data_IF_786788622615
#
_entry.id   IF_786788622615
#
_cell.length_a   1.000
_cell.length_b   1.000
_cell.length_c   1.000
_cell.angle_alpha   90.00
_cell.angle_beta   90.00
_cell.angle_gamma   90.00
#
_symmetry.space_group_name_H-M   'P 1'
#
loop_
_entity.id
_entity.type
_entity.pdbx_description
1 polymer ?
#
# COMPACT_ATOMS: atom_id res chain seq x y z
N UNK A 1 23.46 -12.33 -1.25
CA UNK A 1 22.71 -13.67 -0.44
C UNK A 1 21.62 -12.97 0.18
N UNK A 2 20.52 -13.52 0.21
CA UNK A 2 19.00 -13.51 0.06
C UNK A 2 18.81 -13.33 1.51
N UNK A 3 18.04 -11.77 2.02
CA UNK A 3 18.05 -11.36 3.47
C UNK A 3 16.90 -12.76 3.95
N UNK A 4 17.08 -13.31 5.14
CA UNK A 4 16.11 -14.30 5.88
C UNK A 4 14.93 -12.95 6.09
N UNK A 5 13.89 -13.92 6.42
CA UNK A 5 12.58 -13.57 6.76
C UNK A 5 12.87 -12.16 8.29
N UNK A 6 13.72 -12.67 9.36
CA UNK A 6 13.61 -12.05 10.11
C UNK A 6 14.77 -10.73 9.87
N UNK A 7 15.73 -10.82 8.96
CA UNK A 7 16.75 -9.52 8.67
C UNK A 7 15.85 -8.80 7.56
N UNK A 8 14.62 -9.19 6.55
CA UNK A 8 13.82 -8.73 6.12
C UNK A 8 13.04 -7.65 7.20
N UNK A 9 12.48 -7.96 8.06
CA UNK A 9 11.69 -7.58 8.90
C UNK A 9 12.85 -6.80 9.86
N UNK A 10 13.68 -6.78 10.55
CA UNK A 10 14.54 -5.88 11.04
C UNK A 10 14.69 -4.82 10.39
N UNK A 11 15.07 -4.94 9.02
CA UNK A 11 15.86 -3.65 8.15
C UNK A 11 13.99 -2.62 7.40
N UNK A 12 13.16 -3.25 7.45
CA UNK A 12 11.87 -2.87 6.97
C UNK A 12 10.92 -2.48 8.27
N UNK A 13 11.88 -1.82 9.74
CA UNK A 13 11.02 -1.32 10.74
C UNK A 13 10.20 -0.11 9.98
N UNK A 14 10.00 0.43 9.12
CA UNK A 14 8.87 1.41 9.25
C UNK A 14 8.00 0.63 8.41
N UNK A 15 7.70 -0.32 7.82
CA UNK A 15 6.62 -0.86 7.49
C UNK A 15 5.86 -1.90 8.76
N UNK A 16 7.11 -2.31 9.35
CA UNK A 16 6.87 -3.21 10.94
C UNK A 16 6.02 -2.12 11.71
N UNK A 17 6.51 -1.06 12.02
CA UNK A 17 6.10 -0.37 12.99
C UNK A 17 4.51 0.34 12.09
N UNK A 18 4.73 0.54 11.51
CA UNK A 18 3.01 0.54 10.69
C UNK A 18 2.06 -0.44 11.08
N UNK A 19 2.36 -1.42 10.69
CA UNK A 19 1.70 -2.75 10.74
C UNK A 19 1.21 -2.94 11.98
N UNK A 20 1.88 -3.00 13.15
CA UNK A 20 1.95 -3.23 14.56
C UNK A 20 1.23 -2.22 15.08
N UNK A 21 0.46 -1.23 14.40
CA UNK A 21 -0.52 -0.26 14.91
C UNK A 21 -2.14 -1.35 15.57
N UNK A 22 -2.47 -0.78 16.36
CA UNK A 22 -3.85 -1.52 16.98
C UNK A 22 -5.09 -0.78 16.24
N UNK A 23 -4.85 0.43 15.76
CA UNK A 23 -5.75 1.17 14.86
C UNK A 23 -5.42 1.37 13.85
N UNK A 24 -5.89 1.20 12.15
CA UNK A 24 -6.01 2.07 11.16
C UNK A 24 -7.13 2.79 10.58
N UNK A 25 -5.87 4.04 10.18
CA UNK A 25 -7.40 4.53 9.09
C UNK A 25 -8.15 5.46 10.33
N UNK A 26 -7.63 5.97 11.66
CA UNK A 26 -8.72 6.64 12.66
C UNK A 26 -8.91 7.75 13.14
N UNK A 27 -8.23 8.05 11.69
CA UNK A 27 -8.69 10.36 11.72
C UNK A 27 -8.19 9.88 10.18
N UNK A 28 -8.48 11.66 10.07
CA UNK A 28 -8.19 11.65 8.48
C UNK A 28 -6.86 11.74 7.95
N UNK A 29 -6.45 11.63 6.83
CA UNK A 29 -5.44 11.73 6.29
C UNK A 29 -4.77 13.03 6.81
N UNK A 30 -3.52 12.90 7.34
CA UNK A 30 -2.54 14.04 8.18
C UNK A 30 -1.54 14.14 7.37
N UNK A 31 -1.13 14.04 6.06
CA UNK A 31 0.07 14.66 5.61
C UNK A 31 -0.36 15.17 4.56
N UNK A 32 0.95 15.48 3.56
CA UNK A 32 1.01 16.45 2.58
C UNK A 32 0.04 16.32 1.31
N UNK A 33 -0.99 17.91 1.67
CA UNK A 33 -1.75 17.65 0.71
C UNK A 33 -1.59 18.79 -0.54
N UNK A 34 -0.27 19.20 -0.22
CA UNK A 34 0.14 19.80 -1.77
C UNK A 34 0.90 18.87 -2.41
N UNK A 35 1.28 17.18 -2.24
CA UNK A 35 1.65 16.80 -3.51
C UNK A 35 0.64 15.75 -3.65
N UNK A 36 -0.30 15.43 -2.67
CA UNK A 36 -1.05 14.06 -3.17
C UNK A 36 -2.60 14.84 -3.31
N UNK A 37 -3.58 14.14 -4.12
CA UNK A 37 -4.90 14.64 -4.04
C UNK A 37 -5.81 13.79 -3.06
N UNK A 38 -6.07 14.31 -2.12
CA UNK A 38 -7.01 13.84 -1.03
C UNK A 38 -8.36 13.40 -1.36
N UNK A 39 -9.15 12.22 -1.45
CA UNK A 39 -10.37 12.03 -1.78
C UNK A 39 -11.06 11.64 0.00
N UNK A 40 -12.42 12.21 0.58
CA UNK A 40 -12.60 11.62 1.70
C UNK A 40 -13.90 10.76 0.48
N UNK A 41 -14.33 10.36 -0.70
CA UNK A 41 -15.42 9.96 -1.38
C UNK A 41 -15.12 8.14 -0.94
N UNK A 42 -15.51 7.49 -0.73
CA UNK A 42 -15.63 6.21 -0.96
C UNK A 42 -15.77 5.51 -2.08
N UNK A 43 -17.10 6.26 -2.49
CA UNK A 43 -17.30 5.73 -4.00
C UNK A 43 -16.52 5.94 -4.71
N UNK A 44 -15.32 7.41 -5.27
CA UNK A 44 -14.38 7.40 -6.10
C UNK A 44 -13.15 6.36 -5.65
N UNK A 45 -12.80 6.33 -4.40
CA UNK A 45 -11.97 5.39 -3.94
C UNK A 45 -11.94 4.09 -4.25
N UNK A 46 -13.33 3.61 -4.04
CA UNK A 46 -14.10 1.67 -4.68
C UNK A 46 -13.46 1.79 -6.21
N UNK A 47 -14.09 3.28 -7.10
CA UNK A 47 -13.72 3.22 -8.39
C UNK A 47 -12.54 3.24 -8.79
N UNK A 48 -11.40 3.75 -8.24
CA UNK A 48 -10.37 3.75 -8.61
C UNK A 48 -9.62 2.47 -8.50
N UNK A 49 -9.97 1.94 -7.17
CA UNK A 49 -9.54 0.44 -6.62
C UNK A 49 -9.86 -0.57 -7.34
N UNK A 50 -11.22 -0.46 -7.83
CA UNK A 50 -11.25 -1.82 -8.80
C UNK A 50 -11.32 -1.56 -10.07
N UNK A 51 -11.63 -0.38 -10.43
CA UNK A 51 -12.18 -0.25 -12.10
C UNK A 51 -11.02 0.23 -12.95
N UNK A 52 -10.56 1.40 -12.38
CA UNK A 52 -9.35 2.16 -12.77
C UNK A 52 -7.97 1.04 -12.28
N UNK A 53 -8.13 0.14 -11.65
CA UNK A 53 -6.48 -0.24 -10.93
C UNK A 53 -5.68 -0.78 -11.88
N UNK A 54 -6.00 -0.97 -13.30
CA UNK A 54 -5.38 -1.31 -14.23
C UNK A 54 -4.28 -0.17 -14.42
N UNK A 55 -4.71 1.20 -14.86
CA UNK A 55 -3.69 2.26 -14.66
C UNK A 55 -2.88 2.54 -13.69
N UNK A 56 -3.27 2.30 -12.40
CA UNK A 56 -2.55 2.00 -11.06
C UNK A 56 -1.45 1.33 -11.24
N UNK A 57 -1.97 0.42 -11.44
CA UNK A 57 -1.06 -1.05 -11.78
C UNK A 57 0.27 -0.85 -12.61
N UNK A 58 -0.14 -0.32 -14.12
CA UNK A 58 0.17 -0.09 -14.58
C UNK A 58 1.47 0.86 -14.55
N UNK A 59 1.07 1.76 -13.37
CA UNK A 59 2.29 3.08 -13.10
C UNK A 59 3.46 2.34 -12.23
N UNK A 60 2.97 1.41 -11.62
CA UNK A 60 3.52 0.94 -10.07
C UNK A 60 4.38 0.02 -11.19
N UNK A 61 3.52 -0.94 -11.98
CA UNK A 61 5.17 -1.92 -12.79
C UNK A 61 5.86 -1.47 -13.56
N UNK A 62 5.65 -0.56 -14.14
CA UNK A 62 6.53 0.64 -15.11
C UNK A 62 7.75 0.90 -14.44
N UNK A 63 7.60 1.05 -13.11
CA UNK A 63 8.31 2.55 -12.34
C UNK A 63 9.16 1.64 -11.24
N UNK A 64 8.52 0.28 -11.07
CA UNK A 64 9.03 -0.18 -9.48
C UNK A 64 10.60 -0.94 -10.01
N UNK A 65 10.67 -1.12 -11.15
CA UNK A 65 12.26 -2.16 -11.35
C UNK A 65 12.89 -2.04 -12.34
N UNK A 66 12.32 -1.33 -13.60
CA UNK A 66 12.69 -1.23 -14.85
C UNK A 66 14.37 -0.89 -14.69
N UNK A 67 15.28 -1.48 -15.29
CA UNK A 67 16.65 -1.36 -15.29
C UNK A 67 17.03 -1.80 -14.52
N UNK A 68 16.48 -2.52 -12.85
CA UNK A 68 17.40 -3.11 -11.76
C UNK A 68 17.46 -4.74 -12.30
N UNK A 69 18.87 -5.45 -13.08
CA UNK A 69 19.24 -6.56 -12.73
C UNK A 69 19.24 -7.24 -12.02
N UNK A 70 19.56 -7.14 -11.27
CA UNK A 70 19.82 -7.43 -9.41
C UNK A 70 18.11 -7.63 -8.39
N UNK A 71 17.26 -6.86 -9.14
CA UNK A 71 16.23 -7.05 -8.30
C UNK A 71 15.38 -8.67 -8.05
N UNK A 72 15.58 -9.11 -7.11
CA UNK A 72 15.07 -10.87 -6.77
C UNK A 72 14.05 -11.01 -6.01
N UNK A 73 12.68 -10.82 -6.78
CA UNK A 73 11.39 -11.57 -6.25
C UNK A 73 11.84 -12.34 -4.88
N UNK A 74 11.49 -11.87 -3.62
CA UNK A 74 11.66 -13.12 -2.29
C UNK A 74 10.08 -13.57 -2.49
N UNK A 75 9.54 -14.61 -2.93
CA UNK A 75 8.31 -15.34 -2.94
C UNK A 75 7.99 -15.84 -1.18
N UNK A 76 8.91 -15.85 -0.42
CA UNK A 76 8.51 -15.79 0.78
C UNK A 76 7.57 -14.77 1.45
N UNK A 77 7.72 -13.93 0.54
CA UNK A 77 7.32 -12.72 1.30
C UNK A 77 5.59 -12.53 1.84
N UNK A 78 4.90 -13.05 0.31
CA UNK A 78 3.41 -12.78 0.38
C UNK A 78 3.47 -13.85 0.65
N UNK A 79 3.84 -15.22 0.93
CA UNK A 79 3.04 -16.32 1.51
C UNK A 79 3.58 -16.16 3.02
N UNK A 80 4.15 -15.51 3.71
CA UNK A 80 4.45 -15.30 5.16
C UNK A 80 3.39 -14.34 5.33
N UNK A 81 2.99 -13.17 4.68
CA UNK A 81 1.98 -12.10 4.85
C UNK A 81 0.49 -12.88 5.22
N UNK A 82 0.97 -13.66 3.87
CA UNK A 82 -0.66 -14.53 4.19
C UNK A 82 -0.61 -15.14 5.40
N UNK A 83 0.05 -15.78 5.83
CA UNK A 83 0.05 -16.89 7.23
C UNK A 83 -0.11 -15.96 8.17
N UNK A 84 0.12 -14.50 8.50
CA UNK A 84 0.13 -14.09 9.36
C UNK A 84 -0.70 -13.09 9.65
N UNK A 85 -1.65 -12.97 8.17
CA UNK A 85 -2.96 -12.05 8.23
C UNK A 85 -1.92 -10.82 7.93
N UNK A 86 -1.32 -10.53 7.54
CA UNK A 86 -0.14 -9.52 7.25
C UNK A 86 0.27 -8.79 8.39
N UNK A 87 1.15 -9.68 9.48
CA UNK A 87 1.43 -9.69 10.60
C UNK A 87 0.75 -9.46 11.61
N UNK A 88 -0.68 -9.96 11.23
CA UNK A 88 -1.66 -9.58 12.34
C UNK A 88 -2.57 -7.98 12.31
N UNK A 89 -1.84 -7.35 10.93
CA UNK A 89 -3.00 -6.10 10.73
C UNK A 89 -4.64 -6.01 10.40
N UNK A 90 -4.22 -7.58 9.29
CA UNK A 90 -5.74 -7.41 8.94
C UNK A 90 -6.73 -7.72 10.24
N UNK A 91 -6.10 -8.05 11.16
CA UNK A 91 -7.24 -8.60 12.48
C UNK A 91 -7.52 -7.43 13.73
N UNK A 92 -6.91 -6.11 12.86
CA UNK A 92 -6.89 -5.21 13.44
C UNK A 92 -8.40 -4.27 13.13
N UNK A 93 -8.84 -3.16 14.36
CA UNK A 93 -9.84 -1.68 13.51
C UNK A 93 -9.31 -1.36 12.24
N UNK A 94 -10.26 -0.93 11.70
CA UNK A 94 -9.72 -0.22 10.40
C UNK A 94 -10.69 1.03 10.63
N UNK A 95 -11.56 0.95 11.46
CA UNK A 95 -12.64 1.97 11.92
C UNK A 95 -13.36 2.55 10.75
N UNK A 96 -14.01 1.23 10.10
CA UNK A 96 -14.69 1.54 8.71
C UNK A 96 -14.63 1.98 7.55
N UNK A 97 -12.92 1.77 7.57
CA UNK A 97 -12.65 1.85 5.80
C UNK A 97 -12.41 0.81 5.68
N UNK A 98 -12.42 -0.43 5.96
CA UNK A 98 -12.81 -1.70 5.49
C UNK A 98 -14.47 -1.79 4.69
N UNK A 99 -14.96 -1.13 5.93
CA UNK A 99 -16.77 -1.62 5.17
C UNK A 99 -16.96 -0.84 3.90
N UNK A 100 -16.44 1.11 4.54
CA UNK A 100 -16.79 1.60 3.06
C UNK A 100 -15.57 1.56 2.20
N UNK A 101 -14.41 0.72 1.97
CA UNK A 101 -14.05 0.27 0.63
C UNK A 101 -14.24 -1.24 0.43
N UNK A 102 -15.20 -1.71 0.51
CA UNK A 102 -15.69 -2.90 0.09
C UNK A 102 -16.25 -2.67 -1.29
N UNK A 103 -16.20 -3.56 -2.16
CA UNK A 103 -16.56 -3.18 -3.53
C UNK A 103 -18.04 -4.03 -3.63
N UNK A 104 -19.18 -3.32 -3.74
CA UNK A 104 -20.46 -3.80 -3.70
C UNK A 104 -20.75 -4.94 -4.30
N UNK A 105 -20.65 -4.94 -5.27
CA UNK A 105 -20.75 -6.21 -6.78
C UNK A 105 -19.95 -7.80 -6.24
N UNK A 106 -18.79 -7.32 -5.76
CA UNK A 106 -17.73 -8.68 -5.77
C UNK A 106 -18.21 -9.07 -4.53
N UNK A 107 -18.00 -8.06 -3.09
CA UNK A 107 -18.04 -8.72 -2.13
C UNK A 107 -16.62 -8.12 -1.29
N UNK A 108 -15.02 -7.87 -2.18
CA UNK A 108 -14.02 -7.99 -2.05
C UNK A 108 -13.82 -6.69 -0.91
N UNK A 109 -12.85 -6.54 -0.30
CA UNK A 109 -12.71 -5.80 0.97
C UNK A 109 -11.41 -5.25 -0.01
N UNK A 110 -11.57 -4.26 -0.61
CA UNK A 110 -10.07 -3.29 -0.98
C UNK A 110 -9.37 -3.09 0.24
N UNK A 111 -9.56 -2.60 1.18
CA UNK A 111 -8.36 -2.44 2.01
C UNK A 111 -7.64 -3.70 2.07
N UNK A 112 -7.93 -5.05 2.82
CA UNK A 112 -7.36 -6.09 2.89
C UNK A 112 -6.42 -7.00 1.57
N UNK A 113 -6.93 -6.32 0.65
CA UNK A 113 -6.13 -6.89 -0.79
C UNK A 113 -4.91 -5.59 -1.04
N UNK A 114 -5.70 -4.64 -0.96
CA UNK A 114 -4.36 -3.16 -1.88
C UNK A 114 -3.23 -3.46 -0.25
N UNK A 115 -3.55 -3.55 0.94
CA UNK A 115 -2.59 -3.70 2.06
C UNK A 115 -1.73 -4.93 1.72
N UNK A 116 -2.05 -6.45 1.38
CA UNK A 116 -1.25 -7.03 1.43
C UNK A 116 -0.39 -6.86 0.63
N UNK A 117 -0.58 -6.72 -1.05
CA UNK A 117 -0.07 -6.60 -2.17
C UNK A 117 0.96 -5.69 -2.12
N UNK A 118 0.69 -4.19 -1.80
CA UNK A 118 1.67 -3.14 -1.05
C UNK A 118 2.18 -3.61 -0.13
N UNK A 119 1.98 -4.44 1.54
CA UNK A 119 3.44 -5.00 1.80
C UNK A 119 4.27 -5.54 1.33
N UNK A 120 3.80 -6.76 0.48
CA UNK A 120 4.37 -7.39 0.04
C UNK A 120 5.54 -6.78 -0.79
N UNK A 121 5.30 -6.17 -1.69
CA UNK A 121 6.16 -5.36 -2.53
C UNK A 121 6.85 -4.27 -1.56
N UNK A 122 6.56 -3.47 -0.63
CA UNK A 122 7.46 -2.93 0.16
C UNK A 122 8.68 -3.67 1.04
N UNK A 123 8.25 -4.23 1.64
CA UNK A 123 9.12 -5.78 1.82
C UNK A 123 10.26 -6.24 1.11
N UNK A 124 9.74 -6.98 0.15
CA UNK A 124 10.57 -6.91 -0.93
C UNK A 124 11.54 -5.90 -1.63
N UNK A 125 11.13 -4.70 -1.69
CA UNK A 125 12.28 -3.80 -1.63
C UNK A 125 13.42 -3.06 -0.61
N UNK A 126 12.46 -3.72 0.72
CA UNK A 126 13.48 -3.66 1.83
C UNK A 126 14.42 -5.27 1.85
N UNK A 127 13.66 -6.18 0.89
CA UNK A 127 14.97 -7.18 0.71
C UNK A 127 16.09 -7.22 -0.45
N UNK A 128 15.56 -5.83 -0.83
CA UNK A 128 16.65 -5.67 -1.76
C UNK A 128 17.21 -4.61 -1.68
N UNK A 129 17.37 -4.01 -0.60
CA UNK A 129 18.20 -2.55 0.20
C UNK A 129 17.65 -1.58 -1.05
N UNK A 130 16.63 -1.67 -2.00
CA UNK A 130 15.93 -0.41 -2.48
C UNK A 130 14.78 -0.49 -2.49
N UNK A 131 14.17 1.07 -2.53
CA UNK A 131 12.99 1.66 -2.47
C UNK A 131 12.49 2.44 -3.52
N UNK A 132 11.87 2.28 -4.22
CA UNK A 132 11.46 3.34 -5.59
C UNK A 132 10.88 4.60 -4.74
N UNK A 133 10.95 5.46 -5.75
CA UNK A 133 9.98 6.92 -4.85
C UNK A 133 8.81 6.50 -4.52
N UNK A 134 7.93 6.00 -6.02
CA UNK A 134 6.82 5.79 -5.31
C UNK A 134 6.67 5.14 -4.28
N UNK A 135 7.19 3.82 -3.74
CA UNK A 135 7.26 2.85 -2.97
C UNK A 135 6.98 3.75 -1.31
N UNK A 136 8.16 4.84 -1.34
CA UNK A 136 8.54 5.67 -0.50
C UNK A 136 6.98 6.49 -0.04
N UNK A 137 6.40 7.09 -1.31
CA UNK A 137 5.04 7.98 -1.24
C UNK A 137 3.96 6.96 -0.30
N UNK A 138 3.63 5.36 -1.36
CA UNK A 138 2.86 4.65 -0.66
C UNK A 138 2.91 4.85 0.69
N UNK A 139 4.11 4.54 1.07
CA UNK A 139 4.43 4.10 3.24
C UNK A 139 4.04 5.47 3.48
N UNK A 140 4.65 6.37 3.01
CA UNK A 140 4.32 7.40 3.67
C UNK A 140 2.93 7.63 3.90
N UNK A 141 1.78 7.91 3.11
CA UNK A 141 0.38 7.83 2.88
C UNK A 141 -0.38 6.96 4.01
N UNK A 142 0.48 5.43 4.13
CA UNK A 142 -0.09 4.46 5.03
C UNK A 142 0.30 5.28 6.56
N UNK A 143 1.67 5.54 6.53
CA UNK A 143 1.93 6.42 8.11
C UNK A 143 0.84 7.73 8.09
N UNK A 144 0.26 8.19 7.54
CA UNK A 144 -0.05 9.41 7.68
C UNK A 144 -1.68 9.35 7.66
N UNK A 145 -2.32 8.15 8.26
CA UNK A 145 -3.83 7.45 8.11
C UNK A 145 -4.38 7.86 6.70
N UNK A 146 -4.29 7.89 5.41
CA UNK A 146 -4.46 7.71 3.88
C UNK A 146 -4.05 6.58 3.69
N UNK A 147 -4.95 6.52 2.40
CA UNK A 147 -5.36 5.15 2.01
C UNK A 147 -5.04 5.31 0.12
N UNK A 148 -3.58 4.73 -0.01
CA UNK A 148 -3.30 4.81 -1.49
C UNK A 148 -4.11 4.47 -2.74
N UNK A 149 -5.04 5.32 -3.19
CA UNK A 149 -6.50 4.76 -3.89
C UNK A 149 -6.44 4.74 -5.36
N UNK A 150 -5.07 5.63 -5.83
CA UNK A 150 -5.12 5.48 -7.54
C UNK A 150 -4.06 6.71 -7.76
N UNK A 151 -4.26 7.61 -9.43
CA UNK A 151 -3.29 8.27 -9.77
C UNK A 151 -3.39 8.86 -10.63
N UNK A 152 -4.27 10.53 -10.91
CA UNK A 152 -4.28 11.37 -11.75
C UNK A 152 -3.11 12.03 -12.78
N UNK A 153 -3.50 12.04 -13.98
CA UNK A 153 -2.29 12.66 -14.83
C UNK A 153 -0.96 11.85 -15.03
N UNK A 154 -0.51 12.15 -16.08
CA UNK A 154 0.78 11.00 -16.89
C UNK A 154 1.89 11.15 -15.04
N UNK A 155 2.72 9.80 -15.32
CA UNK A 155 3.49 9.44 -14.40
C UNK A 155 5.04 10.40 -15.29
N UNK A 156 5.81 10.74 -14.79
CA UNK A 156 5.95 11.18 -12.75
C UNK A 156 5.22 12.33 -12.63
N UNK A 157 4.83 13.36 -13.50
CA UNK A 157 4.26 14.80 -13.26
C UNK A 157 2.90 14.45 -12.75
N UNK A 158 1.92 13.40 -12.68
CA UNK A 158 0.92 13.54 -11.83
C UNK A 158 1.05 12.73 -10.41
N UNK A 159 0.00 12.74 -10.11
CA UNK A 159 -0.01 12.87 -8.48
C UNK A 159 -1.29 11.57 -8.26
N UNK A 160 -0.66 10.95 -6.98
CA UNK A 160 -1.56 10.05 -6.18
C UNK A 160 -2.91 10.52 -5.70
N UNK A 161 -4.17 9.76 -5.64
CA UNK A 161 -4.86 10.06 -5.06
C UNK A 161 -4.93 9.18 -4.24
N UNK A 162 -5.52 9.78 -2.89
CA UNK A 162 -5.24 9.18 -1.42
C UNK A 162 -6.90 9.46 -0.69
N UNK A 163 -7.09 8.38 -0.20
CA UNK A 163 -8.54 8.05 0.09
C UNK A 163 -8.15 8.30 1.43
N UNK A 164 -9.05 9.23 2.05
CA UNK A 164 -8.74 9.62 3.92
C UNK A 164 -10.19 9.24 4.52
N UNK A 165 -10.05 8.68 5.51
CA UNK A 165 -11.68 8.32 6.09
C UNK A 165 -12.17 8.92 7.44
N UNK A 166 -13.30 9.68 6.99
CA UNK A 166 -13.65 11.07 7.53
C UNK A 166 -14.96 10.69 8.77
#
# INVERSE_FOLDING_TARGET
MKKTWNQILESAQPVVDFLSSDSFFSRPYDGDREKFIVTASPEEARYLLSDEWGEWQEIIDTQQFSGLEDFDWHYLVGSKLIKTNCLGALDKNFHGADEKLTNEGSGANLVEETMLHNMEILLNCYANNYIPEIWKDILYVFQHNGFPCGWKGDYPEGKMIVFSNE
#
